data_IF_790428767181
#
_entry.id   IF_790428767181
#
_cell.length_a   1.000
_cell.length_b   1.000
_cell.length_c   1.000
_cell.angle_alpha   90.00
_cell.angle_beta   90.00
_cell.angle_gamma   90.00
#
_symmetry.space_group_name_H-M   'P 1'
#
loop_
_entity.id
_entity.type
_entity.pdbx_description
1 polymer ?
#
# COMPACT_ATOMS: atom_id res chain seq x y z
N UNK A 1 14.28 2.00 7.79
CA UNK A 1 13.96 2.28 8.96
C UNK A 1 12.75 2.03 10.13
N UNK A 2 11.78 1.70 9.22
CA UNK A 2 10.12 0.99 9.87
C UNK A 2 10.76 -0.41 10.10
N UNK A 3 11.51 -1.48 9.48
CA UNK A 3 11.53 -2.50 9.62
C UNK A 3 12.36 -2.34 10.67
N UNK A 4 13.64 -2.02 10.97
CA UNK A 4 15.08 -1.99 12.00
C UNK A 4 13.67 -1.47 13.60
N UNK A 5 12.92 -0.43 13.64
CA UNK A 5 12.29 -0.20 14.61
C UNK A 5 11.21 -1.23 15.22
N UNK A 6 10.75 -1.93 14.12
CA UNK A 6 9.43 -3.17 14.63
C UNK A 6 10.35 -4.05 15.09
N UNK A 7 11.27 -4.49 14.63
CA UNK A 7 12.57 -5.85 15.38
C UNK A 7 12.78 -5.69 16.76
N UNK A 8 13.25 -3.76 16.71
CA UNK A 8 14.15 -3.51 18.27
C UNK A 8 12.75 -3.93 19.16
N UNK A 9 11.42 -3.34 18.68
CA UNK A 9 9.93 -3.39 19.16
C UNK A 9 9.36 -4.62 19.79
N UNK A 10 10.61 -5.48 19.27
CA UNK A 10 9.93 -7.28 19.50
C UNK A 10 8.41 -7.07 18.24
N UNK A 11 7.66 -6.50 18.14
CA UNK A 11 6.95 -6.40 16.98
C UNK A 11 6.56 -7.27 15.91
N UNK A 12 7.36 -7.07 15.41
CA UNK A 12 7.99 -7.94 13.49
C UNK A 12 7.26 -9.38 13.24
N UNK A 13 8.05 -10.06 13.95
CA UNK A 13 6.89 -11.35 13.78
C UNK A 13 5.62 -11.50 14.51
N UNK A 14 5.23 -10.82 15.48
CA UNK A 14 3.95 -11.11 15.84
C UNK A 14 2.95 -9.98 14.60
N UNK A 15 3.45 -8.64 14.38
CA UNK A 15 2.52 -7.93 13.10
C UNK A 15 2.83 -9.19 11.64
N UNK A 16 4.22 -9.35 11.79
CA UNK A 16 4.12 -10.54 10.68
C UNK A 16 3.06 -11.68 10.37
N UNK A 17 2.89 -12.00 11.65
CA UNK A 17 2.23 -13.65 11.91
C UNK A 17 0.35 -13.09 11.57
N UNK A 18 0.16 -12.01 12.06
CA UNK A 18 -0.94 -11.84 11.86
C UNK A 18 -1.63 -11.43 10.68
N UNK A 19 -0.45 -10.61 9.97
CA UNK A 19 -1.08 -10.04 8.15
C UNK A 19 -0.77 -11.51 7.85
N UNK A 20 0.16 -12.30 7.74
CA UNK A 20 -0.55 -13.97 7.18
C UNK A 20 -1.37 -14.61 7.26
N UNK A 21 -2.28 -14.16 8.67
CA UNK A 21 -3.46 -14.53 8.90
C UNK A 21 -4.62 -13.90 8.65
N UNK A 22 -4.29 -12.86 7.92
CA UNK A 22 -5.49 -12.26 6.70
C UNK A 22 -5.77 -11.15 7.81
N UNK A 23 -5.15 -10.44 8.50
CA UNK A 23 -5.49 -8.84 9.37
C UNK A 23 -5.15 -8.18 8.15
N UNK A 24 -6.62 -7.62 7.94
CA UNK A 24 -7.03 -6.23 7.00
C UNK A 24 -5.37 -5.17 7.50
N UNK A 25 -5.06 -4.83 6.02
CA UNK A 25 -3.54 -3.85 6.40
C UNK A 25 -3.71 -3.53 5.28
N UNK A 26 -3.65 -1.81 5.60
CA UNK A 26 -3.58 -0.51 4.31
C UNK A 26 -1.94 -0.45 4.46
N UNK A 27 -1.02 -0.52 3.23
CA UNK A 27 0.06 -0.47 3.70
C UNK A 27 -0.13 1.06 2.68
N UNK A 28 0.91 2.24 3.34
CA UNK A 28 1.29 3.72 1.96
C UNK A 28 3.02 4.01 2.50
N UNK A 29 3.62 4.40 0.86
CA UNK A 29 4.77 4.66 0.91
C UNK A 29 5.56 3.26 1.04
N UNK A 30 6.44 3.77 2.55
CA UNK A 30 7.34 3.02 3.47
C UNK A 30 6.45 1.27 3.78
N UNK A 31 5.55 1.77 4.20
CA UNK A 31 4.79 0.35 4.40
C UNK A 31 4.69 -0.52 3.07
N UNK A 32 4.88 -0.08 1.66
CA UNK A 32 4.44 -1.04 0.73
C UNK A 32 5.73 -1.83 0.21
N UNK A 33 7.09 -0.81 0.63
CA UNK A 33 8.60 -1.59 0.56
C UNK A 33 8.62 -2.83 2.04
N UNK A 34 7.78 -2.65 3.16
CA UNK A 34 7.98 -3.38 4.16
C UNK A 34 7.13 -4.50 4.02
N UNK A 35 6.31 -4.88 2.81
CA UNK A 35 4.98 -5.68 2.72
C UNK A 35 5.52 -6.52 1.40
N UNK A 36 6.63 -6.00 0.29
CA UNK A 36 6.70 -6.49 -0.58
C UNK A 36 7.94 -7.63 -0.41
N UNK A 37 7.44 -8.69 -0.83
CA UNK A 37 8.55 -10.10 -1.13
C UNK A 37 9.57 -9.91 -1.61
N UNK A 38 10.19 -8.69 -2.62
CA UNK A 38 11.01 -7.90 -3.10
C UNK A 38 11.14 -7.08 -3.57
N UNK A 39 12.77 -6.48 -3.23
CA UNK A 39 13.30 -5.25 -3.40
C UNK A 39 14.26 -5.25 -4.14
N UNK A 40 14.31 -4.15 -5.37
CA UNK A 40 14.87 -4.20 -6.44
C UNK A 40 15.91 -3.47 -5.98
N UNK A 41 17.76 -4.70 -6.16
CA UNK A 41 19.05 -4.32 -5.91
C UNK A 41 19.21 -3.89 -4.22
N UNK A 42 18.18 -4.54 -3.90
CA UNK A 42 18.33 -4.94 -2.16
C UNK A 42 18.13 -6.41 -1.77
N UNK A 43 18.71 -7.00 -1.32
CA UNK A 43 18.70 -8.12 -0.66
C UNK A 43 17.54 -8.21 0.83
N UNK A 44 17.59 -7.53 1.27
CA UNK A 44 16.84 -7.32 2.58
C UNK A 44 15.48 -7.67 2.40
N UNK A 45 14.86 -8.69 3.27
CA UNK A 45 13.24 -8.57 3.16
C UNK A 45 12.53 -8.71 4.55
N UNK A 46 11.76 -7.45 4.73
CA UNK A 46 10.65 -7.28 6.05
C UNK A 46 10.04 -8.60 5.87
N UNK A 47 8.72 -8.16 6.01
CA UNK A 47 7.61 -8.87 5.86
C UNK A 47 7.65 -10.01 5.31
N UNK A 48 7.74 -9.50 3.76
CA UNK A 48 7.41 -10.23 2.86
C UNK A 48 6.24 -11.20 2.86
N UNK A 49 4.82 -10.17 2.77
CA UNK A 49 3.47 -11.00 2.55
C UNK A 49 2.97 -10.43 1.60
N UNK A 50 3.28 -9.76 0.40
CA UNK A 50 2.76 -9.53 -0.69
C UNK A 50 3.86 -10.11 -1.81
N UNK A 51 3.35 -10.47 -2.80
CA UNK A 51 4.25 -11.19 -3.74
C UNK A 51 4.66 -10.41 -5.22
N UNK A 52 5.06 -9.39 -4.60
CA UNK A 52 5.47 -8.39 -5.57
C UNK A 52 6.62 -7.56 -5.42
N UNK A 53 7.47 -7.23 -6.35
CA UNK A 53 9.28 -6.75 -6.34
C UNK A 53 8.66 -4.68 -6.04
N UNK A 54 9.36 -4.07 -5.73
CA UNK A 54 9.51 -3.36 -5.58
C UNK A 54 10.54 -2.22 -5.71
N UNK A 55 10.62 -1.20 -6.29
CA UNK A 55 11.74 -0.39 -6.20
C UNK A 55 11.15 0.81 -5.82
N UNK A 56 12.55 1.45 -4.97
CA UNK A 56 12.60 2.64 -4.33
C UNK A 56 12.88 3.74 -4.80
N UNK A 57 12.39 5.17 -4.23
CA UNK A 57 12.97 6.08 -5.46
C UNK A 57 12.55 6.32 -6.73
N UNK A 58 11.67 5.75 -6.77
CA UNK A 58 11.86 5.66 -8.45
C UNK A 58 10.67 6.54 -9.41
N UNK A 59 10.74 7.66 -9.00
CA UNK A 59 10.76 8.98 -9.42
C UNK A 59 11.67 10.14 -10.27
N UNK A 60 12.97 9.14 -9.99
CA UNK A 60 14.01 10.07 -9.98
C UNK A 60 14.56 11.14 -9.03
N UNK A 61 16.06 12.10 -9.09
CA UNK A 61 16.41 12.66 -7.81
C UNK A 61 15.39 13.94 -7.31
N UNK A 62 14.65 14.37 -9.23
CA UNK A 62 14.63 15.88 -8.72
C UNK A 62 13.39 16.30 -8.41
N UNK A 63 12.31 14.86 -8.72
CA UNK A 63 10.62 14.80 -8.20
C UNK A 63 10.96 14.11 -6.82
N UNK A 64 11.43 14.65 -5.90
CA UNK A 64 11.24 13.69 -4.62
C UNK A 64 9.82 14.08 -3.82
N UNK A 65 8.84 14.65 -4.78
CA UNK A 65 7.60 14.86 -4.45
C UNK A 65 6.80 15.47 -5.36
N UNK A 66 5.73 14.98 -6.19
CA UNK A 66 4.24 15.32 -6.60
C UNK A 66 2.91 15.03 -6.32
N UNK A 67 2.37 15.90 -7.04
CA UNK A 67 0.79 15.67 -6.59
C UNK A 67 0.62 15.13 -8.52
N UNK A 68 -0.93 14.15 -8.36
CA UNK A 68 -1.40 13.62 -9.64
C UNK A 68 -2.76 13.53 -9.43
N UNK A 69 -3.81 13.27 -10.45
CA UNK A 69 -4.72 12.93 -10.38
C UNK A 69 -5.25 11.66 -11.32
N UNK A 70 -5.28 10.12 -10.82
CA UNK A 70 -4.95 9.37 -11.78
C UNK A 70 -6.54 8.14 -11.13
N UNK A 71 -6.64 7.11 -12.35
CA UNK A 71 -7.73 6.43 -12.29
C UNK A 71 -7.45 5.07 -10.91
N UNK A 72 -8.11 5.18 -10.29
CA UNK A 72 -8.20 4.10 -9.11
C UNK A 72 -9.18 3.31 -9.18
N UNK A 73 -9.27 1.86 -9.35
CA UNK A 73 -9.75 0.80 -9.72
C UNK A 73 -11.00 0.92 -8.56
N UNK A 74 -12.79 0.73 -9.16
CA UNK A 74 -13.35 1.27 -8.48
C UNK A 74 -13.28 2.46 -8.09
N UNK A 75 -13.04 3.86 -7.89
CA UNK A 75 -13.44 5.27 -7.31
C UNK A 75 -12.96 6.05 -8.66
N UNK A 76 -12.73 5.78 -10.09
CA UNK A 76 -12.42 6.91 -10.76
C UNK A 76 -11.58 7.24 -10.27
N UNK A 77 -11.18 8.75 -11.24
CA UNK A 77 -9.96 9.86 -10.57
C UNK A 77 -9.87 9.90 -8.79
N UNK A 78 -8.41 9.86 -8.24
CA UNK A 78 -8.41 10.28 -7.00
C UNK A 78 -7.30 10.94 -7.30
N UNK A 79 -7.05 12.00 -6.13
CA UNK A 79 -5.74 12.68 -6.16
C UNK A 79 -4.83 12.12 -5.59
N UNK A 80 -3.59 12.03 -5.92
CA UNK A 80 -2.16 10.94 -5.33
C UNK A 80 -0.85 11.84 -5.10
N UNK A 81 -0.91 12.12 -3.95
CA UNK A 81 0.32 12.52 -3.36
C UNK A 81 1.50 11.56 -3.33
N UNK A 82 2.65 11.91 -4.08
CA UNK A 82 4.03 10.83 -3.58
C UNK A 82 5.17 11.87 -3.45
N UNK A 83 5.54 11.06 -2.61
CA UNK A 83 6.95 11.59 -1.87
C UNK A 83 8.09 10.49 -1.87
N UNK A 84 9.01 10.97 -2.65
CA UNK A 84 9.84 10.08 -2.74
C UNK A 84 9.68 8.72 -3.04
N UNK A 85 8.29 8.11 -3.44
CA UNK A 85 7.45 6.85 -3.50
C UNK A 85 8.27 5.68 -4.34
N UNK A 86 8.02 4.39 -3.88
CA UNK A 86 8.24 3.28 -4.43
C UNK A 86 7.30 3.15 -5.60
N UNK A 87 6.96 2.30 -6.26
CA UNK A 87 6.10 1.62 -7.31
C UNK A 87 6.47 0.13 -6.97
N UNK A 88 5.58 -0.85 -8.06
CA UNK A 88 5.74 -1.83 -8.15
C UNK A 88 6.33 -2.36 -9.25
N UNK A 89 7.59 -3.16 -9.75
CA UNK A 89 7.55 -3.73 -10.95
C UNK A 89 7.96 -4.94 -11.50
N UNK A 90 6.80 -5.79 -10.63
CA UNK A 90 6.50 -7.23 -10.86
C UNK A 90 5.71 -7.83 -9.54
N UNK A 91 4.93 -8.10 -10.53
CA UNK A 91 4.43 -8.70 -9.50
C UNK A 91 3.21 -10.21 -9.85
N UNK A 92 2.83 -11.11 -8.68
CA UNK A 92 1.94 -12.29 -8.91
C UNK A 92 0.67 -12.23 -9.41
N UNK A 93 0.63 -12.90 -10.39
CA UNK A 93 -0.42 -13.05 -10.81
C UNK A 93 -2.20 -12.78 -10.06
N UNK A 94 -2.13 -13.57 -9.06
CA UNK A 94 -2.68 -13.11 -7.91
C UNK A 94 -3.01 -12.03 -7.11
N UNK A 95 -2.00 -11.00 -7.50
CA UNK A 95 -2.24 -9.61 -7.25
C UNK A 95 -3.01 -8.81 -8.09
N UNK A 96 -4.13 -7.91 -7.81
CA UNK A 96 -4.97 -7.03 -8.37
C UNK A 96 -3.84 -5.85 -8.26
N UNK A 97 -4.06 -5.22 -9.52
CA UNK A 97 -3.50 -4.06 -10.10
C UNK A 97 -4.86 -2.56 -9.71
N UNK A 98 -4.79 -1.49 -8.93
CA UNK A 98 -5.32 -0.85 -8.68
C UNK A 98 -5.34 0.41 -9.23
N UNK A 99 -3.99 0.71 -9.35
CA UNK A 99 -3.94 2.31 -10.32
C UNK A 99 -2.46 2.20 -11.16
N UNK A 100 -2.28 2.67 -11.53
CA UNK A 100 -1.24 2.87 -12.26
C UNK A 100 -0.72 4.53 -12.91
N UNK A 101 0.24 5.07 -13.09
CA UNK A 101 0.42 6.33 -13.02
C UNK A 101 2.22 6.07 -13.73
N UNK A 102 2.15 7.35 -14.87
CA UNK A 102 2.92 7.26 -16.30
C UNK A 102 3.63 5.81 -15.58
N UNK A 103 2.72 4.76 -16.46
CA UNK A 103 2.92 3.36 -16.74
C UNK A 103 4.12 2.68 -15.64
N UNK A 104 3.85 2.94 -14.37
CA UNK A 104 4.23 2.76 -13.20
C UNK A 104 2.54 2.16 -12.07
N UNK A 105 2.91 0.54 -11.84
CA UNK A 105 1.92 0.36 -10.99
C UNK A 105 2.29 0.84 -9.29
N UNK A 106 1.15 1.49 -9.00
CA UNK A 106 1.46 2.70 -7.57
C UNK A 106 0.58 2.04 -6.52
N UNK A 107 -0.33 0.72 -6.75
CA UNK A 107 -1.45 1.11 -6.28
C UNK A 107 -1.69 -0.89 -6.68
N UNK A 108 -1.97 -1.61 -5.34
CA UNK A 108 -1.98 -3.31 -5.61
C UNK A 108 -2.84 -3.50 -4.65
N UNK A 109 -3.32 -5.30 -5.04
CA UNK A 109 -4.29 -5.15 -3.80
C UNK A 109 -3.95 -6.96 -3.32
N UNK A 110 -3.74 -7.86 -2.64
CA UNK A 110 -3.28 -9.30 -2.40
C UNK A 110 -4.38 -9.47 -1.09
N UNK A 111 -5.43 -10.43 -1.66
CA UNK A 111 -5.79 -10.87 0.08
C UNK A 111 -6.20 -9.68 0.54
N UNK A 112 -6.24 -9.44 1.99
CA UNK A 112 -6.61 -8.28 2.64
C UNK A 112 -5.58 -7.17 3.02
N UNK A 113 -4.69 -7.57 1.64
CA UNK A 113 -3.19 -6.38 2.08
C UNK A 113 -3.63 -5.54 0.93
N UNK A 114 -3.87 -4.28 0.97
CA UNK A 114 -3.91 -3.15 -0.02
C UNK A 114 -2.58 -2.18 -0.07
N UNK A 115 -1.65 -1.98 -0.96
CA UNK A 115 -0.21 -1.70 -0.63
C UNK A 115 -0.61 -0.55 -1.87
N UNK A 116 -0.34 0.86 -1.28
CA UNK A 116 -0.07 2.22 -2.05
C UNK A 116 1.00 2.76 -2.32
N UNK A 117 1.74 3.53 -3.18
CA UNK A 117 2.94 4.21 -3.71
C UNK A 117 2.83 5.68 -2.70
N UNK A 118 2.00 6.01 -2.47
CA UNK A 118 1.41 7.71 -2.78
C UNK A 118 0.43 7.72 -1.22
N UNK A 119 0.40 9.15 -0.64
CA UNK A 119 -0.21 9.28 0.60
C UNK A 119 -1.31 9.69 0.54
N UNK A 120 -2.88 9.05 0.99
CA UNK A 120 -4.08 9.50 0.80
C UNK A 120 -4.41 10.35 1.50
N UNK A 121 -3.76 9.58 2.91
CA UNK A 121 -4.00 10.46 4.29
C UNK A 121 -3.47 11.89 4.34
N UNK A 122 -2.84 12.60 2.99
CA UNK A 122 -2.06 13.77 3.50
C UNK A 122 -3.18 14.69 2.57
N UNK A 123 -4.19 13.87 1.88
CA UNK A 123 -5.11 14.47 0.87
C UNK A 123 -6.31 14.46 1.91
N UNK A 124 -7.26 15.22 1.74
CA UNK A 124 -9.07 15.34 2.26
C UNK A 124 -9.79 13.99 1.86
N UNK A 125 -9.33 13.46 0.86
CA UNK A 125 -10.18 12.75 0.09
C UNK A 125 -9.87 11.06 0.88
N UNK A 126 -11.09 10.85 1.09
CA UNK A 126 -11.30 9.36 2.16
C UNK A 126 -11.95 8.38 1.15
N UNK A 127 -11.82 8.69 0.37
CA UNK A 127 -12.64 7.15 -0.59
C UNK A 127 -12.01 6.10 -0.61
N UNK A 128 -10.37 6.16 -0.61
CA UNK A 128 -9.38 5.11 -0.37
C UNK A 128 -9.73 4.62 0.83
N UNK A 129 -9.68 5.15 1.67
CA UNK A 129 -10.01 4.39 3.14
C UNK A 129 -11.30 3.84 3.82
N UNK A 130 -12.34 4.32 2.67
CA UNK A 130 -13.70 3.80 2.91
C UNK A 130 -13.68 2.41 2.09
N UNK A 131 -12.89 2.66 0.70
CA UNK A 131 -12.62 1.65 -0.38
C UNK A 131 -12.25 0.31 0.23
N UNK A 132 -11.16 0.47 1.35
CA UNK A 132 -10.15 -0.58 1.94
C UNK A 132 -11.12 -0.84 2.76
N UNK A 133 -11.98 -0.18 3.62
CA UNK A 133 -12.87 -0.65 4.89
C UNK A 133 -13.62 -1.65 4.49
N UNK A 134 -14.25 -1.33 3.33
CA UNK A 134 -15.58 -2.28 2.48
C UNK A 134 -15.16 -3.50 1.81
N UNK A 135 -13.93 -3.17 1.39
CA UNK A 135 -13.59 -4.32 0.29
C UNK A 135 -12.21 -5.16 1.07
N UNK A 136 -11.86 -4.67 1.86
CA UNK A 136 -10.75 -5.83 2.55
C UNK A 136 -11.32 -5.71 3.89
N UNK A 137 -11.80 -4.53 4.63
CA UNK A 137 -12.21 -5.23 6.21
C UNK A 137 -13.38 -5.88 6.04
N UNK A 138 -13.81 -5.82 4.84
CA UNK A 138 -15.38 -6.73 4.70
C UNK A 138 -16.26 -5.73 5.93
N UNK A 139 -16.41 -4.58 5.23
CA UNK A 139 -17.58 -3.71 6.32
C UNK A 139 -18.50 -2.84 5.51
N UNK A 140 -18.70 -2.95 4.22
CA UNK A 140 -19.62 -2.78 3.58
C UNK A 140 -20.76 -3.15 4.05
N UNK A 141 -21.29 -3.35 4.53
CA UNK A 141 -22.57 -4.21 5.53
C UNK A 141 -22.65 -3.34 6.67
N UNK A 142 -21.60 -2.44 7.45
CA UNK A 142 -21.69 -1.67 8.29
C UNK A 142 -22.79 -0.89 7.68
N UNK A 143 -23.49 -0.61 9.04
CA UNK A 143 -24.65 0.45 8.84
C UNK A 143 -24.01 1.41 9.11
N UNK A 144 -24.39 3.04 8.55
CA UNK A 144 -24.24 4.11 8.77
C UNK A 144 -24.37 4.02 10.60
N UNK A 145 -25.25 3.71 11.22
CA UNK A 145 -25.66 4.01 12.54
C UNK A 145 -23.81 3.94 13.37
N UNK A 146 -23.40 2.67 12.83
CA UNK A 146 -22.12 2.08 13.46
C UNK A 146 -21.16 2.70 13.17
N UNK A 147 -20.77 3.39 12.39
CA UNK A 147 -20.03 4.56 11.83
C UNK A 147 -19.99 5.95 12.88
N UNK A 148 -21.38 6.43 12.92
CA UNK A 148 -21.66 7.43 13.45
C UNK A 148 -21.60 7.51 14.81
N UNK A 149 -21.62 5.94 15.28
CA UNK A 149 -21.50 6.11 16.69
C UNK A 149 -20.09 5.47 17.50
#
# INVERSE_FOLDING_TARGET
VQGKLLRELEMFEPLREKINSGLPTLATCAGMILLAEHLVDDPVRHFATLPVTVKRNAYGRQLGSFITTAPFVGLGDVPMIFIRAPYVVAASPAVQTLAVVDGKTVAVRFGNQMALAFHPELGGDTRIHRLFLDAVCGRKECEPDRIAA
#
